data_IF_171433664915
#
_entry.id   IF_171433664915
#
_cell.length_a   1.000
_cell.length_b   1.000
_cell.length_c   1.000
_cell.angle_alpha   90.00
_cell.angle_beta   90.00
_cell.angle_gamma   90.00
#
_symmetry.space_group_name_H-M   'P 1'
#
loop_
_entity.id
_entity.type
_entity.pdbx_description
1 polymer ?
#
# COMPACT_ATOMS: atom_id res chain seq x y z
N UNK A 1 -37.19 1.94 5.04
CA UNK A 1 -35.71 2.27 5.09
C UNK A 1 -34.97 0.48 4.72
N UNK A 2 -34.36 -0.06 4.37
CA UNK A 2 -33.56 -1.07 4.34
C UNK A 2 -32.36 -0.84 5.35
N UNK A 3 -32.68 -1.86 6.56
CA UNK A 3 -31.54 -1.64 7.99
C UNK A 3 -29.99 -2.14 7.28
N UNK A 4 -28.82 -1.02 6.99
CA UNK A 4 -28.07 -1.23 7.01
C UNK A 4 -27.08 -1.89 7.75
N UNK A 5 -27.72 -2.25 8.78
CA UNK A 5 -26.80 -2.43 10.32
C UNK A 5 -26.82 -4.22 9.80
N UNK A 6 -27.09 -4.94 9.20
CA UNK A 6 -27.06 -6.70 8.74
C UNK A 6 -25.55 -6.68 7.68
N UNK A 7 -25.39 -5.48 7.00
CA UNK A 7 -24.44 -5.37 6.20
C UNK A 7 -23.43 -5.10 6.34
N UNK A 8 -23.20 -4.23 7.64
CA UNK A 8 -21.91 -3.75 8.44
C UNK A 8 -21.52 -4.84 8.94
N UNK A 9 -22.29 -5.71 9.51
CA UNK A 9 -21.73 -6.93 10.48
C UNK A 9 -20.95 -8.25 9.75
N UNK A 10 -21.78 -8.41 8.57
CA UNK A 10 -21.19 -9.27 7.71
C UNK A 10 -20.15 -8.66 6.92
N UNK A 11 -19.77 -7.41 6.53
CA UNK A 11 -18.51 -6.82 6.37
C UNK A 11 -17.55 -6.61 7.02
N UNK A 12 -17.71 -6.54 8.18
CA UNK A 12 -16.68 -6.79 9.79
C UNK A 12 -16.43 -7.79 9.99
N UNK A 13 -17.12 -9.24 9.51
CA UNK A 13 -16.55 -10.49 9.42
C UNK A 13 -15.71 -10.62 8.76
N UNK A 14 -15.49 -10.18 7.65
CA UNK A 14 -14.67 -10.59 6.78
C UNK A 14 -13.59 -9.68 6.22
N UNK A 15 -13.64 -8.60 6.95
CA UNK A 15 -12.61 -7.44 6.97
C UNK A 15 -11.25 -7.86 7.74
N UNK A 16 -9.92 -7.49 6.86
CA UNK A 16 -8.78 -7.65 7.62
C UNK A 16 -8.89 -6.32 8.60
N UNK A 17 -8.75 -6.72 9.87
CA UNK A 17 -8.75 -5.79 10.87
C UNK A 17 -7.39 -4.58 11.16
N UNK A 18 -6.32 -4.69 10.86
CA UNK A 18 -5.59 -4.41 10.25
C UNK A 18 -5.10 -2.66 9.30
N UNK A 19 -6.29 -3.56 7.97
CA UNK A 19 -6.83 -2.30 6.84
C UNK A 19 -7.58 -1.45 7.12
N UNK A 20 -8.35 -1.15 8.43
CA UNK A 20 -9.09 0.18 9.03
C UNK A 20 -7.89 1.42 8.90
N UNK A 21 -8.82 2.26 8.59
CA UNK A 21 -7.59 3.31 8.47
C UNK A 21 -7.45 4.22 10.17
N UNK A 22 -6.06 4.05 10.01
CA UNK A 22 -5.72 4.24 11.39
C UNK A 22 -5.65 2.95 12.55
N UNK A 23 -5.72 2.12 12.40
CA UNK A 23 -5.74 0.77 13.05
C UNK A 23 -4.44 0.76 13.88
N UNK A 24 -4.76 0.35 14.90
CA UNK A 24 -3.54 0.45 16.27
C UNK A 24 -2.80 -0.95 15.61
N UNK A 25 -3.47 -2.17 14.95
CA UNK A 25 -2.58 -3.62 15.02
C UNK A 25 -1.27 -2.85 13.89
N UNK A 26 -1.55 -2.29 13.01
CA UNK A 26 -0.49 -1.05 12.35
C UNK A 26 0.96 -0.64 13.16
N UNK A 27 0.71 -0.63 14.45
CA UNK A 27 1.99 0.36 15.21
C UNK A 27 2.84 -1.08 15.90
N UNK A 28 3.60 -0.19 15.78
CA UNK A 28 4.69 0.57 15.58
C UNK A 28 4.69 0.30 13.43
N UNK A 29 4.54 2.21 13.20
CA UNK A 29 4.49 1.31 11.22
C UNK A 29 5.85 0.66 10.94
N UNK A 30 4.80 -0.33 9.86
CA UNK A 30 5.95 -0.89 9.09
C UNK A 30 7.24 -0.36 8.16
N UNK A 31 8.06 -0.33 9.06
CA UNK A 31 9.32 0.40 8.19
C UNK A 31 9.50 -0.41 6.71
N UNK A 32 10.44 0.02 5.74
CA UNK A 32 10.83 -0.47 4.60
C UNK A 32 12.15 -1.59 4.94
N UNK A 33 12.14 -2.68 4.20
CA UNK A 33 13.52 -2.68 4.40
C UNK A 33 14.60 -2.11 4.45
N UNK A 34 15.42 -2.11 4.63
CA UNK A 34 17.01 -1.59 4.44
C UNK A 34 17.14 -1.02 3.04
N UNK A 35 17.32 0.17 2.80
CA UNK A 35 17.66 0.26 0.69
C UNK A 35 16.27 0.44 0.19
N UNK A 36 15.46 -0.29 0.22
CA UNK A 36 14.02 -0.65 -0.55
C UNK A 36 13.52 0.71 -0.72
N UNK A 37 12.75 1.84 0.47
CA UNK A 37 12.70 3.27 -0.28
C UNK A 37 13.76 4.11 -1.19
N UNK A 38 15.15 3.97 -0.67
CA UNK A 38 15.92 4.81 -0.99
C UNK A 38 16.39 4.42 -2.64
N UNK A 39 16.57 3.19 -3.06
CA UNK A 39 17.07 2.46 -4.03
C UNK A 39 15.53 2.61 -5.20
N UNK A 40 14.70 2.35 -4.68
CA UNK A 40 13.23 2.33 -5.41
C UNK A 40 13.21 4.00 -5.93
N UNK A 41 13.62 5.13 -5.13
CA UNK A 41 12.80 6.31 -5.54
C UNK A 41 14.37 7.26 -6.45
N UNK A 42 15.16 6.44 -6.07
CA UNK A 42 16.54 6.94 -7.10
C UNK A 42 16.57 6.26 -8.70
N UNK A 43 15.55 4.77 -8.42
CA UNK A 43 15.41 4.53 -9.92
C UNK A 43 14.40 5.22 -10.49
N UNK A 44 12.85 5.58 -9.75
CA UNK A 44 11.80 6.27 -10.22
C UNK A 44 12.35 7.50 -10.51
N UNK A 45 13.24 8.41 -10.00
CA UNK A 45 13.42 9.87 -10.39
C UNK A 45 14.34 9.72 -11.65
N UNK A 46 15.64 8.64 -11.84
CA UNK A 46 16.27 8.45 -12.77
C UNK A 46 15.81 8.23 -14.35
N UNK A 47 14.01 7.67 -14.17
CA UNK A 47 13.34 7.24 -15.32
C UNK A 47 13.19 8.48 -15.59
N UNK A 48 12.51 9.67 -14.47
CA UNK A 48 12.02 10.63 -14.77
C UNK A 48 12.91 11.94 -15.16
N UNK A 49 14.38 11.73 -15.26
CA UNK A 49 15.23 12.50 -15.55
C UNK A 49 15.74 12.26 -17.47
N UNK A 50 14.98 11.30 -17.44
CA UNK A 50 15.44 11.19 -18.92
C UNK A 50 14.19 10.57 -19.96
N UNK A 51 13.82 11.80 -21.15
CA UNK A 51 12.94 11.86 -21.56
C UNK A 51 12.48 10.71 -22.60
N UNK A 52 13.47 10.46 -22.89
CA UNK A 52 13.20 8.68 -23.73
C UNK A 52 12.81 7.81 -23.54
N UNK A 53 12.73 7.71 -22.03
CA UNK A 53 11.92 6.71 -21.05
C UNK A 53 10.41 6.56 -21.11
N UNK A 54 10.57 5.06 -21.04
CA UNK A 54 8.67 5.05 -20.02
C UNK A 54 8.17 6.43 -19.10
N UNK A 55 7.28 6.37 -19.24
CA UNK A 55 6.19 7.50 -18.04
C UNK A 55 5.38 6.87 -17.31
N UNK A 56 4.84 5.43 -18.04
CA UNK A 56 4.65 4.49 -16.86
C UNK A 56 5.47 3.61 -16.24
N UNK A 57 5.49 3.48 -14.94
CA UNK A 57 6.56 2.81 -14.27
C UNK A 57 5.16 1.91 -13.40
N UNK A 58 5.90 0.34 -13.67
CA UNK A 58 4.95 -0.75 -13.02
C UNK A 58 6.14 -1.82 -11.82
N UNK A 59 4.77 -0.95 -10.80
CA UNK A 59 6.01 -1.74 -9.45
C UNK A 59 4.60 -2.96 -8.77
N UNK A 60 5.49 -3.97 -9.08
CA UNK A 60 4.67 -5.47 -8.97
C UNK A 60 5.46 -6.20 -7.33
N UNK A 61 4.91 -6.85 -6.88
CA UNK A 61 5.38 -7.69 -5.85
C UNK A 61 4.10 -8.54 -5.53
N UNK A 62 4.29 -9.57 -4.18
CA UNK A 62 2.89 -10.14 -3.91
C UNK A 62 2.06 -9.40 -2.95
N UNK A 63 1.20 -9.60 -2.48
CA UNK A 63 0.11 -8.45 -1.15
C UNK A 63 0.64 -8.46 -0.32
N UNK A 64 0.63 -7.66 0.42
CA UNK A 64 1.14 -7.41 2.02
C UNK A 64 2.34 -6.72 1.62
N UNK A 65 3.41 -6.83 0.98
CA UNK A 65 5.06 -6.29 0.80
C UNK A 65 4.97 -5.12 0.97
N UNK A 66 3.99 -4.06 1.14
CA UNK A 66 4.33 -2.43 1.41
C UNK A 66 4.18 -1.91 0.34
N UNK A 67 3.81 -2.41 -1.07
CA UNK A 67 3.99 -1.43 -2.49
C UNK A 67 3.77 -0.15 -2.37
N UNK A 68 2.46 0.12 -1.85
CA UNK A 68 2.05 1.34 -1.80
C UNK A 68 2.32 2.38 -0.63
N UNK A 69 3.38 1.48 0.59
CA UNK A 69 3.28 2.10 1.18
C UNK A 69 5.26 2.95 1.29
N UNK A 70 5.56 2.12 0.35
CA UNK A 70 7.36 2.92 -0.40
C UNK A 70 7.11 4.42 -1.11
#
# INVERSE_FOLDING_TARGET
>A
ARSSEGAWEKLSQVAVKGAEYNSRERQPHPKCLTGTRVDLLSYIHGLLDNPQESRLIWLHGTAGVGKSAV
#
